data_IF_524761423847
#
_entry.id   IF_524761423847
#
_cell.length_a   1.000
_cell.length_b   1.000
_cell.length_c   1.000
_cell.angle_alpha   90.00
_cell.angle_beta   90.00
_cell.angle_gamma   90.00
#
_symmetry.space_group_name_H-M   'P 1'
#
loop_
_entity.id
_entity.type
_entity.pdbx_description
1 polymer ?
#
# COMPACT_ATOMS: atom_id res chain seq x y z
N UNK A 1 -9.17 16.98 -14.73
CA UNK A 1 -9.29 17.61 -12.99
C UNK A 1 -8.01 19.06 -13.42
N UNK A 2 -8.81 20.12 -12.96
CA UNK A 2 -7.57 21.19 -12.86
C UNK A 2 -6.79 21.34 -11.85
N UNK A 3 -5.44 20.45 -11.77
CA UNK A 3 -4.18 20.81 -10.73
C UNK A 3 -5.07 21.59 -9.82
N UNK A 4 -5.44 22.86 -9.69
CA UNK A 4 -6.04 23.84 -8.78
C UNK A 4 -6.92 23.34 -7.95
N UNK A 5 -7.94 22.33 -8.23
CA UNK A 5 -9.25 21.84 -7.37
C UNK A 5 -8.47 21.83 -6.38
N UNK A 6 -9.59 22.53 -5.14
CA UNK A 6 -9.14 21.92 -3.66
C UNK A 6 -8.86 20.71 -3.27
N UNK A 7 -9.86 19.74 -4.20
CA UNK A 7 -10.03 18.68 -3.74
C UNK A 7 -8.23 17.61 -4.04
N UNK A 8 -8.03 17.58 -4.91
CA UNK A 8 -6.89 17.01 -5.78
C UNK A 8 -5.39 17.73 -4.92
N UNK A 9 -5.66 18.77 -4.68
CA UNK A 9 -4.43 19.69 -3.86
C UNK A 9 -4.59 18.76 -2.17
N UNK A 10 -5.64 18.54 -1.54
CA UNK A 10 -6.01 18.37 -0.19
C UNK A 10 -5.64 16.61 -0.22
N UNK A 11 -5.80 16.14 -1.61
CA UNK A 11 -5.63 14.75 -1.36
C UNK A 11 -4.14 14.23 -1.34
N UNK A 12 -3.05 14.89 -2.36
CA UNK A 12 -1.70 15.16 -2.28
C UNK A 12 -1.14 15.49 -0.57
N UNK A 13 -1.21 16.78 -0.43
CA UNK A 13 -1.37 17.17 1.06
C UNK A 13 -1.82 15.70 1.88
N UNK A 14 -2.66 15.93 2.51
CA UNK A 14 -3.06 14.53 3.39
C UNK A 14 -2.05 13.36 3.38
N UNK A 15 -1.95 12.60 2.03
CA UNK A 15 -1.13 11.50 2.19
C UNK A 15 0.09 11.82 1.83
N UNK A 16 1.00 13.11 1.94
CA UNK A 16 2.23 13.31 2.18
C UNK A 16 2.52 14.04 3.56
N UNK A 17 1.30 14.33 4.56
CA UNK A 17 1.04 14.61 5.69
C UNK A 17 1.32 12.87 6.46
N UNK A 18 0.22 11.91 6.15
CA UNK A 18 0.35 11.39 6.50
C UNK A 18 1.71 10.06 6.64
N UNK A 19 2.32 10.53 5.14
CA UNK A 19 3.61 9.54 5.16
C UNK A 19 4.77 10.01 6.35
N UNK A 20 4.95 11.61 6.19
CA UNK A 20 5.91 12.64 7.34
C UNK A 20 5.24 11.88 9.02
N UNK A 21 4.28 11.66 8.94
CA UNK A 21 3.51 11.15 9.99
C UNK A 21 4.62 9.70 10.43
N UNK A 22 4.36 9.04 9.78
CA UNK A 22 4.63 7.40 9.58
C UNK A 22 6.10 7.83 9.88
N UNK A 23 7.01 8.54 9.22
CA UNK A 23 8.61 8.86 9.18
C UNK A 23 8.71 9.26 10.85
N UNK A 24 8.17 10.56 11.08
CA UNK A 24 8.42 10.68 12.48
C UNK A 24 8.33 9.37 13.41
N UNK A 25 7.28 8.65 12.73
CA UNK A 25 6.40 7.72 14.44
C UNK A 25 7.85 6.80 14.40
N UNK A 26 8.11 5.84 13.03
CA UNK A 26 9.00 4.85 13.07
C UNK A 26 10.53 5.53 13.62
N UNK A 27 11.51 7.01 13.25
CA UNK A 27 12.31 7.50 13.44
C UNK A 27 12.71 7.26 15.54
N UNK A 28 11.35 7.50 15.98
CA UNK A 28 11.31 7.51 17.51
C UNK A 28 10.28 6.48 18.26
N UNK A 29 9.49 5.33 17.49
CA UNK A 29 8.86 4.11 18.11
C UNK A 29 9.91 3.41 19.56
N UNK A 30 11.37 3.32 18.90
CA UNK A 30 12.47 2.44 19.71
C UNK A 30 12.96 3.16 20.98
N UNK A 31 12.28 5.00 21.24
CA UNK A 31 12.94 5.31 21.80
C UNK A 31 11.70 5.33 23.51
N UNK A 32 10.63 4.61 23.29
CA UNK A 32 9.62 4.31 23.89
C UNK A 32 9.66 3.64 25.07
N UNK A 33 10.47 3.30 25.97
CA UNK A 33 10.66 2.36 26.92
C UNK A 33 9.27 2.18 27.62
N UNK A 34 8.26 2.91 28.05
CA UNK A 34 6.98 2.56 28.49
C UNK A 34 6.13 1.31 27.45
N UNK A 35 6.44 1.15 26.49
CA UNK A 35 5.62 0.25 25.79
C UNK A 35 6.38 -1.24 25.42
N UNK A 36 5.33 -1.98 25.69
CA UNK A 36 6.09 -3.52 25.39
C UNK A 36 6.84 -3.59 24.28
N UNK A 37 7.96 -4.51 23.81
CA UNK A 37 8.70 -4.48 22.65
C UNK A 37 7.93 -5.24 21.62
N UNK A 38 7.40 -6.44 22.01
CA UNK A 38 6.27 -7.04 21.08
C UNK A 38 4.93 -5.46 20.62
N UNK A 39 4.39 -5.15 21.24
CA UNK A 39 3.57 -3.94 21.18
C UNK A 39 4.12 -2.83 20.14
N UNK A 40 5.71 -2.79 20.04
CA UNK A 40 6.18 -1.53 19.42
C UNK A 40 6.46 -2.49 18.27
N UNK A 41 6.80 -3.73 18.23
CA UNK A 41 7.37 -4.18 16.25
C UNK A 41 5.89 -4.61 15.59
N UNK A 42 4.63 -4.81 16.60
CA UNK A 42 3.62 -4.99 15.78
C UNK A 42 3.20 -3.56 15.51
N UNK A 43 3.12 -1.85 16.38
CA UNK A 43 2.80 -0.90 15.50
C UNK A 43 3.90 -0.16 14.28
N UNK A 44 4.74 -0.94 14.63
CA UNK A 44 6.03 -0.75 13.24
C UNK A 44 5.83 -1.09 12.05
N UNK A 45 4.81 -2.71 12.22
CA UNK A 45 4.75 -3.15 11.16
C UNK A 45 3.27 -2.90 10.47
N UNK A 46 2.02 -2.29 11.46
CA UNK A 46 1.29 -1.42 11.08
C UNK A 46 1.31 -0.10 10.16
N UNK A 47 2.64 0.59 10.65
CA UNK A 47 2.57 2.05 9.95
C UNK A 47 3.38 1.59 9.13
N UNK A 48 4.10 0.60 8.53
CA UNK A 48 4.88 0.02 7.28
C UNK A 48 3.73 0.46 6.80
N UNK A 49 2.47 -0.73 6.93
CA UNK A 49 1.11 -0.71 6.39
C UNK A 49 0.81 0.29 5.60
N UNK A 50 0.65 1.03 6.99
CA UNK A 50 -0.03 2.43 6.70
C UNK A 50 0.91 3.27 5.49
N UNK A 51 1.71 3.23 5.70
CA UNK A 51 2.99 4.51 4.76
C UNK A 51 3.13 3.81 3.36
N UNK A 52 2.40 2.42 2.72
CA UNK A 52 2.39 1.93 1.63
C UNK A 52 1.35 2.48 1.12
N UNK A 53 0.11 2.20 1.89
CA UNK A 53 -0.95 2.62 1.65
C UNK A 53 -1.51 4.02 1.45
N UNK A 54 -0.89 5.28 1.81
CA UNK A 54 -0.61 6.09 1.41
C UNK A 54 0.09 6.52 0.13
N UNK A 55 1.11 5.72 0.02
CA UNK A 55 1.81 5.71 -1.31
C UNK A 55 0.83 5.06 -2.77
N UNK A 56 0.42 4.47 -2.21
CA UNK A 56 -0.49 3.31 -2.93
C UNK A 56 -1.84 4.32 -3.38
N UNK A 57 -2.16 5.01 -2.68
CA UNK A 57 -3.11 6.22 -2.94
C UNK A 57 -2.69 7.13 -3.92
N UNK A 58 -1.10 7.54 -3.56
CA UNK A 58 -0.82 9.19 -4.11
C UNK A 58 -0.30 8.12 -5.80
N UNK A 59 -0.01 6.70 -5.73
CA UNK A 59 0.34 6.58 -7.72
C UNK A 59 -0.68 5.97 -8.31
N UNK A 60 -1.64 5.73 -7.59
CA UNK A 60 -3.29 5.40 -8.25
C UNK A 60 -4.04 6.72 -8.69
N UNK A 61 -3.71 7.68 -8.22
CA UNK A 61 -4.30 8.92 -8.25
C UNK A 61 -3.51 10.54 -8.99
N UNK A 62 -2.09 9.92 -9.08
CA UNK A 62 -0.94 10.89 -9.56
C UNK A 62 -0.04 10.53 -10.19
N UNK A 63 0.00 8.93 -10.41
CA UNK A 63 0.82 8.09 -11.52
C UNK A 63 2.29 7.97 -10.33
N UNK A 64 3.42 8.35 -11.35
CA UNK A 64 4.73 8.30 -10.72
C UNK A 64 5.05 9.82 -9.54
N UNK A 65 5.44 9.53 -8.21
CA UNK A 65 5.38 10.25 -7.47
C UNK A 65 6.95 10.25 -6.68
N UNK A 66 7.19 11.42 -5.92
CA UNK A 66 8.52 11.48 -5.01
C UNK A 66 8.47 10.80 -3.92
N UNK A 67 9.17 9.62 -3.47
CA UNK A 67 9.20 8.62 -2.88
C UNK A 67 10.41 9.08 -1.80
N UNK A 68 9.75 9.71 -0.30
CA UNK A 68 10.61 9.82 0.89
C UNK A 68 11.47 9.36 1.54
N UNK A 69 10.98 8.23 1.05
CA UNK A 69 11.46 6.75 1.90
C UNK A 69 11.51 7.18 3.71
N UNK A 70 12.47 6.88 4.57
CA UNK A 70 12.65 7.19 5.65
C UNK A 70 13.08 8.73 6.41
N UNK A 71 12.75 9.13 5.39
CA UNK A 71 13.00 10.95 5.65
C UNK A 71 12.40 11.47 6.77
N UNK A 72 12.93 12.52 7.69
CA UNK A 72 12.06 13.11 8.52
C UNK A 72 12.60 14.48 8.32
N UNK A 73 11.74 15.51 7.94
CA UNK A 73 11.61 17.01 7.27
C UNK A 73 10.85 17.68 8.80
N UNK A 74 11.99 18.50 9.09
CA UNK A 74 11.71 19.93 10.47
C UNK A 74 11.34 20.87 9.61
N UNK A 75 10.84 21.58 10.92
CA UNK A 75 9.87 22.96 9.93
C UNK A 75 11.23 23.73 9.57
N UNK A 76 12.40 23.68 9.40
CA UNK A 76 13.54 24.32 9.47
C UNK A 76 14.49 24.00 7.85
N UNK A 77 13.88 22.47 7.85
CA UNK A 77 13.89 21.78 6.15
C UNK A 77 14.50 23.12 4.96
N UNK A 78 14.96 23.51 4.28
CA UNK A 78 15.25 24.37 3.66
C UNK A 78 14.40 23.74 2.27
N UNK A 79 13.66 24.64 1.34
CA UNK A 79 12.69 23.81 0.34
C UNK A 79 13.12 23.10 -0.87
N UNK A 80 14.60 23.63 -0.88
CA UNK A 80 15.26 23.07 -2.04
C UNK A 80 15.55 21.44 -1.42
N UNK A 81 15.88 21.15 -0.92
CA UNK A 81 15.85 20.20 -0.09
C UNK A 81 14.68 19.00 -0.19
N UNK A 82 13.48 19.66 -0.24
CA UNK A 82 12.21 19.21 -0.10
C UNK A 82 11.71 18.83 -1.77
N UNK A 83 12.49 19.39 -2.03
CA UNK A 83 12.03 19.68 -4.18
C UNK A 83 12.51 18.18 -4.97
N UNK A 84 12.31 17.43 -4.75
CA UNK A 84 12.05 15.72 -4.90
C UNK A 84 11.83 15.75 -6.79
N UNK A 85 12.20 15.37 -7.80
CA UNK A 85 12.06 14.79 -8.71
C UNK A 85 11.13 13.82 -8.45
N UNK A 86 9.80 13.25 -9.16
CA UNK A 86 8.94 11.84 -9.22
C UNK A 86 9.94 11.05 -9.45
N UNK A 87 9.93 9.93 -8.83
CA UNK A 87 10.58 8.39 -8.93
C UNK A 87 10.13 7.94 -10.16
N UNK A 88 10.52 6.78 -11.05
CA UNK A 88 9.60 6.06 -12.01
C UNK A 88 8.52 5.10 -11.03
N UNK A 89 7.86 5.19 -12.22
CA UNK A 89 6.30 3.91 -11.67
C UNK A 89 6.77 2.72 -11.11
N UNK A 90 7.75 2.11 -11.70
CA UNK A 90 8.27 0.60 -11.33
C UNK A 90 8.56 0.90 -9.97
N UNK A 91 9.62 2.06 -9.47
CA UNK A 91 10.21 2.63 -8.50
C UNK A 91 9.30 2.13 -7.33
N UNK A 92 8.20 3.23 -8.02
CA UNK A 92 6.99 3.50 -7.04
C UNK A 92 6.03 2.39 -6.38
N UNK A 93 6.09 1.60 -7.02
CA UNK A 93 5.55 0.07 -7.60
C UNK A 93 6.24 -0.71 -6.22
N UNK A 94 7.93 -0.52 -6.59
CA UNK A 94 8.69 -1.60 -5.55
C UNK A 94 9.20 -1.50 -4.66
N UNK A 95 8.78 0.00 -3.94
CA UNK A 95 8.69 0.87 -2.71
C UNK A 95 7.43 -0.05 -1.93
N UNK A 96 6.20 0.62 -2.17
CA UNK A 96 5.25 0.39 -1.99
C UNK A 96 4.89 -1.29 -1.44
N UNK A 97 5.36 -2.13 -2.48
CA UNK A 97 5.63 -3.72 -2.42
C UNK A 97 6.35 -4.08 -0.98
N UNK A 98 7.48 -3.36 -1.57
CA UNK A 98 8.53 -4.16 -0.28
C UNK A 98 8.02 -3.41 1.00
N UNK A 99 7.59 -2.33 1.43
CA UNK A 99 6.59 -1.59 2.49
C UNK A 99 5.94 -2.61 3.44
N UNK A 100 4.74 -2.96 2.21
CA UNK A 100 4.16 -4.19 2.55
C UNK A 100 4.52 -5.20 3.13
N UNK A 101 5.20 -5.91 2.02
CA UNK A 101 6.06 -7.23 2.73
C UNK A 101 6.90 -7.31 3.65
N UNK A 102 7.51 -5.87 4.44
CA UNK A 102 8.13 -5.70 5.50
C UNK A 102 6.93 -5.64 6.59
N UNK A 103 6.05 -5.06 6.57
CA UNK A 103 5.10 -4.82 7.42
C UNK A 103 4.28 -6.85 7.59
N UNK A 104 4.63 -7.65 6.77
CA UNK A 104 3.59 -8.78 6.52
C UNK A 104 5.09 -9.87 7.44
N UNK A 105 6.32 -9.75 7.19
CA UNK A 105 7.54 -10.37 7.31
C UNK A 105 7.69 -10.25 8.99
N UNK A 106 7.94 -10.92 9.45
CA UNK A 106 8.21 -11.78 10.92
C UNK A 106 6.56 -11.62 11.75
N UNK A 107 5.47 -11.83 10.83
CA UNK A 107 4.32 -12.38 11.75
C UNK A 107 3.90 -11.20 12.86
N UNK A 108 4.33 -9.98 12.94
CA UNK A 108 4.02 -9.44 13.71
C UNK A 108 3.00 -8.37 13.78
N UNK A 109 1.84 -8.32 12.72
CA UNK A 109 0.52 -7.71 12.95
C UNK A 109 -0.04 -8.95 13.06
N UNK A 110 -1.56 -8.29 14.13
CA UNK A 110 -2.36 -9.17 14.37
C UNK A 110 -3.24 -9.61 13.26
N UNK A 111 -4.11 -10.18 13.31
CA UNK A 111 -4.70 -11.34 12.80
C UNK A 111 -5.89 -11.03 12.86
N UNK A 112 -7.12 -11.11 12.29
CA UNK A 112 -8.10 -10.76 12.04
C UNK A 112 -8.87 -11.80 12.73
N UNK A 113 -8.47 -13.22 12.13
CA UNK A 113 -8.83 -14.48 12.56
C UNK A 113 -8.25 -14.94 14.22
N UNK A 114 -9.07 -15.11 15.38
CA UNK A 114 -8.55 -15.97 16.49
C UNK A 114 -8.39 -17.57 15.85
N UNK A 115 -7.35 -18.56 16.55
CA UNK A 115 -6.97 -19.41 16.85
C UNK A 115 -7.66 -21.01 16.36
N UNK A 116 -9.43 -20.45 16.68
CA UNK A 116 -10.55 -21.61 16.13
C UNK A 116 -11.01 -20.98 14.89
N UNK A 117 -10.24 -19.99 13.97
CA UNK A 117 -10.51 -19.44 12.61
C UNK A 117 -12.31 -18.25 12.71
N UNK A 118 -12.54 -18.04 13.90
CA UNK A 118 -13.76 -17.19 14.62
C UNK A 118 -12.69 -15.88 14.51
N UNK A 119 -13.83 -15.01 13.65
CA UNK A 119 -13.22 -13.05 14.27
C UNK A 119 -13.21 -12.58 14.91
N UNK A 120 -11.70 -12.42 15.58
CA UNK A 120 -11.49 -11.52 16.39
C UNK A 120 -12.15 -9.92 16.20
N UNK A 121 -12.79 -9.76 17.15
CA UNK A 121 -13.00 -8.29 17.13
C UNK A 121 -12.07 -7.33 17.80
N UNK A 122 -11.36 -8.12 18.56
CA UNK A 122 -9.91 -7.10 19.51
C UNK A 122 -9.69 -5.95 18.38
N UNK A 123 -9.18 -6.55 17.04
CA UNK A 123 -8.27 -5.76 16.42
C UNK A 123 -9.36 -5.24 15.16
N UNK A 124 -10.15 -4.91 15.34
CA UNK A 124 -11.35 -4.00 14.77
C UNK A 124 -11.21 -3.01 14.24
N UNK A 125 -10.36 -2.18 13.15
CA UNK A 125 -10.34 -1.06 12.58
C UNK A 125 -8.62 -0.98 13.13
N UNK A 126 -8.08 -1.96 13.45
CA UNK A 126 -6.44 -1.88 12.91
C UNK A 126 -6.34 -2.47 11.53
N UNK A 127 -5.03 -2.36 11.20
CA UNK A 127 -4.47 -3.21 9.60
C UNK A 127 -3.77 -4.28 10.05
N UNK A 128 -4.80 -5.58 9.98
CA UNK A 128 -4.08 -6.80 10.28
C UNK A 128 -3.46 -7.31 9.38
N UNK A 129 -3.07 -8.85 9.20
CA UNK A 129 -1.66 -9.62 8.54
C UNK A 129 -3.26 -9.70 7.27
N UNK A 130 -4.36 -10.31 7.36
CA UNK A 130 -5.41 -10.24 6.11
C UNK A 130 -5.52 -8.93 5.21
N UNK A 131 -5.74 -7.79 6.55
CA UNK A 131 -5.75 -6.69 5.41
C UNK A 131 -5.13 -6.02 4.57
N UNK A 132 -3.74 -6.46 5.50
CA UNK A 132 -2.35 -5.91 4.32
C UNK A 132 -2.14 -6.57 3.17
N UNK A 133 -2.13 -7.97 3.36
CA UNK A 133 -2.40 -9.59 2.22
C UNK A 133 -3.19 -8.76 0.98
N UNK A 134 -5.00 -8.35 0.99
CA UNK A 134 -6.20 -7.47 0.60
C UNK A 134 -5.06 -6.62 -0.15
N UNK A 135 -4.66 -5.70 0.69
CA UNK A 135 -4.20 -4.38 0.26
C UNK A 135 -2.59 -4.55 -0.86
N UNK A 136 -2.17 -6.01 -0.06
CA UNK A 136 -1.29 -5.91 -1.50
C UNK A 136 -1.40 -6.28 -2.65
N UNK A 137 -2.20 -7.36 -3.28
CA UNK A 137 -3.33 -7.98 -3.78
C UNK A 137 -3.44 -7.04 -4.77
N UNK A 138 -4.24 -6.15 -4.50
CA UNK A 138 -5.08 -4.82 -5.14
C UNK A 138 -3.39 -4.42 -5.38
N UNK A 139 -2.36 -3.74 -4.83
CA UNK A 139 -1.29 -2.95 -5.42
C UNK A 139 -0.98 -3.92 -7.03
N UNK A 140 -0.14 -5.48 -6.52
CA UNK A 140 -0.05 -5.85 -7.58
C UNK A 140 -0.74 -6.34 -8.69
N UNK A 141 -2.53 -6.20 -8.83
CA UNK A 141 -3.47 -5.72 -9.61
C UNK A 141 -3.46 -4.98 -10.10
N UNK A 142 -3.26 -3.40 -9.88
CA UNK A 142 -3.19 -2.27 -10.25
C UNK A 142 -1.77 -2.48 -10.72
N UNK A 143 -0.69 -2.42 -10.10
CA UNK A 143 0.63 -2.44 -11.13
C UNK A 143 0.63 -3.23 -12.08
N UNK A 144 0.15 -4.26 -12.72
CA UNK A 144 -0.22 -4.88 -13.67
C UNK A 144 -1.34 -4.87 -14.32
N UNK A 145 -2.14 -3.43 -14.51
CA UNK A 145 -3.11 -2.98 -15.10
C UNK A 145 -2.53 -2.62 -16.55
N UNK A 146 -3.54 -2.26 -17.57
CA UNK A 146 -2.86 -1.68 -18.76
C UNK A 146 -2.30 -0.49 -18.56
N UNK A 147 -2.97 0.68 -17.22
CA UNK A 147 -2.38 2.23 -17.31
C UNK A 147 -0.75 2.11 -16.75
N UNK A 148 -0.60 1.29 -16.02
CA UNK A 148 0.29 1.24 -15.21
C UNK A 148 1.86 0.08 -15.91
N UNK A 149 1.46 -0.45 -17.22
CA UNK A 149 2.06 -1.83 -17.11
C UNK A 149 2.42 -1.85 -18.88
N UNK A 150 3.11 -0.37 -19.52
CA UNK A 150 3.54 0.01 -20.64
C UNK A 150 2.73 0.55 -21.40
N UNK A 151 1.52 1.16 -21.26
CA UNK A 151 0.67 2.22 -21.59
C UNK A 151 1.21 3.04 -22.64
N UNK A 152 1.62 3.26 -24.15
CA UNK A 152 2.13 3.79 -24.79
C UNK A 152 1.73 5.57 -25.06
N UNK A 153 0.13 5.46 -24.20
CA UNK A 153 0.14 7.24 -24.08
C UNK A 153 1.18 7.93 -22.76
N UNK A 154 1.61 7.29 -22.37
CA UNK A 154 2.52 7.88 -21.33
C UNK A 154 4.04 7.49 -21.16
N UNK A 155 4.14 6.52 -22.32
CA UNK A 155 5.92 6.55 -22.60
C UNK A 155 6.62 7.60 -22.71
N UNK A 156 6.04 8.87 -23.40
CA UNK A 156 6.91 10.15 -23.60
C UNK A 156 7.29 10.63 -22.44
N UNK A 157 6.63 10.39 -21.45
CA UNK A 157 6.38 11.26 -19.80
C UNK A 157 7.57 10.79 -19.32
N UNK A 158 8.49 12.34 -18.92
CA UNK A 158 9.96 12.31 -18.53
C UNK A 158 10.33 13.02 -17.49
N UNK A 159 11.02 12.96 -16.50
CA UNK A 159 11.65 13.78 -16.00
C UNK A 159 12.72 14.88 -16.60
N UNK A 160 12.58 16.25 -15.97
CA UNK A 160 13.84 16.93 -16.81
C UNK A 160 15.25 16.72 -17.18
N UNK A 161 15.76 15.56 -16.83
CA UNK A 161 16.65 14.99 -16.48
C UNK A 161 16.84 13.90 -17.90
N UNK A 162 15.59 13.84 -18.38
CA UNK A 162 15.06 12.80 -19.44
C UNK A 162 14.83 11.31 -18.79
N UNK A 163 14.77 11.11 -17.80
CA UNK A 163 14.31 9.85 -17.01
C UNK A 163 13.28 9.45 -17.74
N UNK A 164 13.06 8.25 -18.14
CA UNK A 164 11.24 7.68 -18.41
C UNK A 164 10.92 7.75 -17.12
N UNK A 165 9.42 8.20 -16.76
CA UNK A 165 8.23 7.77 -15.70
C UNK A 165 8.00 6.47 -16.01
N UNK A 166 7.41 6.18 -17.26
CA UNK A 166 6.54 4.59 -17.46
C UNK A 166 7.05 4.23 -17.73
N UNK A 167 6.61 2.73 -17.66
CA UNK A 167 7.05 1.34 -18.42
C UNK A 167 6.99 1.59 -19.78
N UNK A 168 8.30 1.06 -20.32
CA UNK A 168 8.35 1.40 -22.06
C UNK A 168 7.61 0.04 -22.69
N UNK A 169 7.08 -0.95 -22.07
CA UNK A 169 6.86 -2.29 -22.55
C UNK A 169 6.38 -2.83 -21.87
N UNK A 170 5.10 -3.68 -22.01
CA UNK A 170 4.36 -4.29 -20.98
C UNK A 170 5.20 -5.89 -20.53
N UNK A 171 4.98 -5.87 -19.10
CA UNK A 171 5.91 -7.21 -18.80
C UNK A 171 4.19 -7.74 -18.03
N UNK A 172 4.15 -9.28 -18.47
CA UNK A 172 3.42 -10.38 -18.14
C UNK A 172 3.47 -10.41 -16.73
N UNK A 173 4.64 -10.91 -16.07
CA UNK A 173 5.29 -10.93 -14.82
C UNK A 173 4.18 -10.18 -13.81
N UNK A 174 3.78 -9.21 -13.92
CA UNK A 174 3.47 -8.41 -13.42
C UNK A 174 1.90 -8.66 -13.47
N UNK A 175 1.55 -9.63 -13.95
CA UNK A 175 0.09 -10.37 -14.15
C UNK A 175 -0.05 -11.72 -13.66
N UNK A 176 1.25 -12.06 -13.51
CA UNK A 176 1.66 -13.61 -12.38
C UNK A 176 0.90 -12.98 -11.42
N UNK A 177 2.21 -12.19 -10.54
CA UNK A 177 2.61 -11.39 -9.57
C UNK A 177 1.19 -11.68 -8.87
N UNK A 178 0.58 -10.69 -9.52
CA UNK A 178 -1.10 -10.85 -9.05
C UNK A 178 -2.07 -11.46 -9.03
N UNK A 179 -1.85 -12.46 -9.50
CA UNK A 179 -2.60 -13.72 -9.93
C UNK A 179 -2.33 -14.83 -8.62
N UNK A 180 -0.91 -14.41 -8.20
CA UNK A 180 -0.33 -15.15 -7.24
C UNK A 180 -0.53 -14.95 -6.08
N UNK A 181 -0.85 -13.62 -5.64
CA UNK A 181 -0.91 -12.83 -4.67
C UNK A 181 -2.74 -13.00 -4.25
N UNK A 182 -3.49 -12.97 -5.15
CA UNK A 182 -4.94 -13.02 -4.90
C UNK A 182 -5.26 -14.43 -4.70
N UNK A 183 -4.36 -15.27 -5.32
CA UNK A 183 -4.48 -17.12 -4.89
C UNK A 183 -4.28 -17.46 -3.48
N UNK A 184 -3.30 -16.79 -3.32
CA UNK A 184 -2.97 -16.91 -1.86
C UNK A 184 -3.79 -16.67 -0.82
N UNK A 185 -4.81 -15.88 -0.82
CA UNK A 185 -5.58 -15.24 -0.20
C UNK A 185 -6.97 -15.99 -0.29
N UNK A 186 -7.53 -16.53 -1.72
CA UNK A 186 -8.53 -17.48 -1.65
C UNK A 186 -8.23 -19.16 -1.54
N UNK A 187 -6.59 -19.45 -0.90
CA UNK A 187 -6.02 -20.57 -1.48
C UNK A 187 -6.24 -20.78 0.66
N UNK A 188 -5.53 -19.77 1.48
CA UNK A 188 -5.94 -19.46 2.45
C UNK A 188 -7.06 -20.30 3.63
N UNK A 189 -8.51 -20.13 2.66
CA UNK A 189 -10.01 -20.47 3.04
C UNK A 189 -9.91 -19.75 4.25
N UNK A 190 -9.51 -18.71 4.32
CA UNK A 190 -10.30 -18.02 5.70
C UNK A 190 -11.44 -17.79 5.29
N UNK A 191 -11.26 -17.21 3.50
CA UNK A 191 -12.80 -15.96 3.40
C UNK A 191 -13.64 -16.84 2.73
N UNK A 192 -14.94 -16.41 2.45
CA UNK A 192 -16.26 -17.20 1.53
C UNK A 192 -16.82 -15.94 1.17
N UNK A 193 -17.34 -16.71 0.21
CA UNK A 193 -17.95 -15.67 -0.79
C UNK A 193 -19.07 -15.66 -0.42
N UNK A 194 -20.41 -14.70 -0.02
CA UNK A 194 -21.06 -14.71 0.22
C UNK A 194 -22.27 -14.52 -0.52
N UNK A 195 -23.25 -15.75 -1.32
CA UNK A 195 -23.68 -16.34 -2.36
C UNK A 195 -25.40 -15.76 -1.78
N UNK A 196 -26.15 -15.09 -2.77
CA UNK A 196 -27.48 -15.00 -2.31
C UNK A 196 -28.19 -16.26 -3.59
N UNK A 197 -29.12 -16.79 -3.29
CA UNK A 197 -29.93 -17.40 -3.81
C UNK A 197 -30.74 -17.14 -4.81
N UNK A 198 -31.25 -17.15 -5.95
CA UNK A 198 -32.33 -16.74 -7.00
C UNK A 198 -34.23 -15.54 -5.96
N UNK A 199 -33.93 -16.53 -4.74
CA UNK A 199 -34.70 -15.98 -3.66
C UNK A 199 -34.55 -14.73 -3.17
N UNK A 200 -33.13 -14.15 -3.32
CA UNK A 200 -32.21 -13.15 -2.41
C UNK A 200 -31.73 -13.56 -1.20
N UNK A 201 -32.41 -14.77 -0.61
CA UNK A 201 -31.87 -15.39 0.86
C UNK A 201 -30.14 -15.79 0.65
N UNK A 202 -29.14 -15.54 1.65
CA UNK A 202 -28.03 -15.59 1.40
C UNK A 202 -27.73 -17.42 2.07
N UNK A 203 -27.06 -17.47 0.84
CA UNK A 203 -26.71 -19.20 1.37
C UNK A 203 -25.16 -19.44 2.08
N UNK A 204 -25.75 -19.80 3.18
CA UNK A 204 -24.77 -20.39 4.09
C UNK A 204 -23.36 -21.38 3.60
N UNK A 205 -23.13 -22.08 2.62
CA UNK A 205 -22.58 -22.73 1.45
C UNK A 205 -22.54 -22.81 0.53
N UNK A 206 -21.38 -22.65 0.22
CA UNK A 206 -21.09 -22.58 -1.30
C UNK A 206 -20.22 -23.56 -0.92
N UNK A 207 -20.86 -24.98 -1.17
CA UNK A 207 -20.35 -26.25 -1.50
C UNK A 207 -19.66 -26.19 -2.89
N UNK A 208 -18.63 -26.62 -2.21
CA UNK A 208 -17.31 -26.91 -3.18
C UNK A 208 -18.36 -27.95 -4.59
#
# INVERSE_FOLDING_TARGET
LYPSTDFVKTQWTEYYRGIQYANIYLANIDKNSAMLADEREWSKAEVHALRAYFYFNLVKEFGPVPLIGDKVYSVDTPLDEMMMPRNTLDECWDYIIAELKAALDGGKLKSTFGEDGSVDSQYKGNLTQEAVEGILAEVYLYRASYLFNGDPYYQTMANKDGTKLFPQSKDMQKWRDARDAAKRIIDSGKFKLVLRDQSGKLVDDVKK
#
